data_IF_542791772101
#
_entry.id   IF_542791772101
#
_cell.length_a   1.000
_cell.length_b   1.000
_cell.length_c   1.000
_cell.angle_alpha   90.00
_cell.angle_beta   90.00
_cell.angle_gamma   90.00
#
_symmetry.space_group_name_H-M   'P 1'
#
loop_
_entity.id
_entity.type
_entity.pdbx_description
1 polymer ?
#
# COMPACT_ATOMS: atom_id res chain seq x y z
N UNK A 1 24.99 10.42 2.47
CA UNK A 1 25.20 10.33 1.02
C UNK A 1 24.17 10.06 0.71
N UNK A 2 23.20 8.91 0.73
CA UNK A 2 21.78 8.37 -0.31
C UNK A 2 20.51 9.40 -0.49
N UNK A 3 20.25 10.46 0.71
CA UNK A 3 19.18 11.21 0.09
C UNK A 3 19.50 12.19 -0.64
N UNK A 4 21.49 12.44 -1.20
CA UNK A 4 21.06 13.23 -2.73
C UNK A 4 21.05 12.53 -3.80
N UNK A 5 20.99 10.85 -3.47
CA UNK A 5 20.72 10.33 -4.67
C UNK A 5 19.68 10.28 -5.31
N UNK A 6 18.18 9.84 -3.35
CA UNK A 6 16.91 9.68 -3.69
C UNK A 6 16.79 10.48 -2.92
N UNK A 7 16.15 11.49 -3.01
CA UNK A 7 15.25 12.37 -2.55
C UNK A 7 13.89 11.34 -2.25
N UNK A 8 13.65 11.80 -0.73
CA UNK A 8 12.90 11.45 -0.24
C UNK A 8 11.60 12.85 -0.59
N UNK A 9 10.63 11.61 -1.45
CA UNK A 9 9.08 13.25 -1.08
C UNK A 9 7.85 12.60 0.15
N UNK A 10 7.58 13.53 0.70
CA UNK A 10 6.51 13.19 1.87
C UNK A 10 5.28 13.21 0.80
N UNK A 11 3.94 12.25 0.55
CA UNK A 11 2.64 12.92 -0.24
C UNK A 11 1.85 12.35 1.24
N UNK A 12 0.94 13.75 1.35
CA UNK A 12 0.12 13.56 2.25
C UNK A 12 -1.24 13.61 1.67
N UNK A 13 -2.04 12.23 2.05
CA UNK A 13 -3.65 12.03 1.30
C UNK A 13 -4.49 12.12 2.71
N UNK A 14 -4.43 12.85 3.68
CA UNK A 14 -5.54 13.08 4.52
C UNK A 14 -4.40 14.23 5.05
N UNK A 15 -5.69 14.70 6.63
CA UNK A 15 -5.63 15.94 7.50
C UNK A 15 -5.88 15.86 8.60
N UNK A 16 -5.57 15.17 9.86
CA UNK A 16 -5.98 15.39 11.31
C UNK A 16 -5.93 16.45 11.72
N UNK A 17 -5.42 17.22 11.64
CA UNK A 17 -5.22 18.85 12.94
C UNK A 17 -4.99 19.58 11.24
N UNK A 18 -5.74 20.76 11.90
CA UNK A 18 -5.76 22.14 11.14
C UNK A 18 -5.72 23.20 11.76
N UNK A 19 -5.19 23.91 12.07
CA UNK A 19 -4.85 25.21 12.85
C UNK A 19 -4.90 24.36 14.50
N UNK A 20 -4.37 24.00 14.91
CA UNK A 20 -4.17 23.48 15.99
C UNK A 20 -5.24 22.80 16.39
N UNK A 21 -6.22 22.22 15.81
CA UNK A 21 -7.74 22.38 16.31
C UNK A 21 -7.67 20.38 15.16
N UNK A 22 -8.43 19.63 15.94
CA UNK A 22 -8.37 18.20 15.32
C UNK A 22 -9.80 18.23 14.47
N UNK A 23 -9.60 17.56 13.23
CA UNK A 23 -10.53 17.56 12.49
C UNK A 23 -10.86 16.12 11.93
N UNK A 24 -10.51 15.53 12.47
CA UNK A 24 -11.01 14.02 12.27
C UNK A 24 -12.43 13.62 12.02
N UNK A 25 -13.14 14.44 12.87
CA UNK A 25 -15.00 14.50 12.91
C UNK A 25 -15.37 14.66 11.86
N UNK A 26 -14.75 15.49 10.37
CA UNK A 26 -15.44 16.04 9.68
C UNK A 26 -15.14 14.49 8.71
N UNK A 27 -16.26 15.48 7.77
CA UNK A 27 -16.08 14.13 5.95
C UNK A 27 -14.47 14.32 5.67
N UNK A 28 -14.28 13.19 4.65
CA UNK A 28 -13.37 12.99 3.92
C UNK A 28 -13.18 14.00 3.02
N UNK A 29 -14.24 14.64 2.48
CA UNK A 29 -14.28 15.86 1.18
C UNK A 29 -13.96 17.07 2.02
N UNK A 30 -14.46 17.78 3.00
CA UNK A 30 -13.70 18.47 4.01
C UNK A 30 -12.36 18.43 4.23
N UNK A 31 -12.00 17.64 4.82
CA UNK A 31 -10.52 17.25 5.22
C UNK A 31 -9.73 17.63 4.35
N UNK A 32 -9.83 17.00 2.48
CA UNK A 32 -8.96 16.96 1.46
C UNK A 32 -8.73 18.47 0.86
N UNK A 33 -9.93 19.27 1.26
CA UNK A 33 -9.82 20.63 1.37
C UNK A 33 -9.05 21.29 2.24
N UNK A 34 -9.24 21.40 3.61
CA UNK A 34 -8.29 21.62 4.43
C UNK A 34 -6.62 21.39 4.12
N UNK A 35 -6.29 19.91 3.55
CA UNK A 35 -4.96 19.36 3.06
C UNK A 35 -4.54 20.17 2.19
N UNK A 36 -5.61 20.75 1.38
CA UNK A 36 -5.37 21.53 -0.15
C UNK A 36 -4.69 23.05 0.03
N UNK A 37 -5.38 23.71 1.40
CA UNK A 37 -4.95 24.94 2.19
C UNK A 37 -3.92 24.70 3.02
N UNK A 38 -3.62 23.57 3.44
CA UNK A 38 -2.38 23.44 4.56
C UNK A 38 -0.77 23.25 4.36
N UNK A 39 -0.84 22.55 2.56
CA UNK A 39 0.09 21.97 1.46
C UNK A 39 0.18 23.43 0.73
N UNK A 40 0.91 24.45 0.79
CA UNK A 40 1.35 25.29 -0.09
C UNK A 40 2.34 24.41 -1.15
N UNK A 41 2.22 24.65 -2.58
CA UNK A 41 2.47 23.52 -3.51
C UNK A 41 3.89 23.91 -3.76
N UNK A 42 4.18 24.73 -3.32
CA UNK A 42 6.08 25.57 -4.08
C UNK A 42 7.08 24.60 -3.39
N UNK A 43 6.96 23.38 -2.60
CA UNK A 43 8.24 22.78 -2.04
C UNK A 43 8.11 21.60 -2.76
N UNK A 44 8.74 21.08 -3.81
CA UNK A 44 9.37 19.81 -4.86
C UNK A 44 9.19 18.68 -3.43
N UNK A 45 9.49 18.73 -2.14
CA UNK A 45 9.39 17.70 -1.27
C UNK A 45 8.26 17.36 -0.89
N UNK A 46 6.96 18.07 -0.70
CA UNK A 46 5.68 17.82 0.01
C UNK A 46 4.96 17.70 -1.56
N UNK A 47 4.50 16.84 -1.57
CA UNK A 47 2.97 16.45 -2.31
C UNK A 47 1.81 16.13 -1.62
N UNK A 48 0.55 16.27 -2.25
CA UNK A 48 -1.00 15.95 -1.81
C UNK A 48 -1.43 14.93 -3.21
N UNK A 49 -1.52 13.67 -2.46
CA UNK A 49 -1.83 12.56 -3.20
C UNK A 49 -3.11 12.60 -3.87
N UNK A 50 -3.17 12.76 -5.45
CA UNK A 50 -3.92 12.99 -6.04
C UNK A 50 -5.29 11.85 -6.04
N UNK A 51 -6.34 12.28 -6.38
CA UNK A 51 -7.57 11.93 -6.21
C UNK A 51 -8.36 11.85 -7.23
N UNK A 52 -9.88 11.12 -7.29
CA UNK A 52 -10.88 11.44 -8.62
C UNK A 52 -11.95 11.03 -7.58
N UNK A 53 -13.19 11.59 -7.92
CA UNK A 53 -14.37 11.58 -7.25
C UNK A 53 -15.37 10.68 -8.26
N UNK A 54 -15.20 10.61 -9.14
CA UNK A 54 -15.63 9.75 -10.17
C UNK A 54 -14.85 9.05 -11.21
N UNK A 55 -15.58 8.26 -11.86
CA UNK A 55 -14.48 7.11 -12.81
C UNK A 55 -13.79 5.95 -12.38
N UNK A 56 -13.67 5.79 -11.25
CA UNK A 56 -12.98 4.61 -10.13
C UNK A 56 -12.62 3.64 -11.01
N UNK A 57 -13.34 3.08 -11.81
CA UNK A 57 -13.20 1.83 -12.72
C UNK A 57 -12.03 2.62 -13.50
N UNK A 58 -11.97 3.39 -14.69
CA UNK A 58 -11.03 3.95 -15.78
C UNK A 58 -9.38 4.68 -14.57
N UNK A 59 -9.85 4.69 -13.63
CA UNK A 59 -8.44 5.26 -12.89
C UNK A 59 -8.05 3.86 -12.35
N UNK A 60 -8.90 2.73 -11.93
CA UNK A 60 -8.34 1.57 -11.79
C UNK A 60 -7.54 0.84 -12.49
N UNK A 61 -8.00 0.84 -13.37
CA UNK A 61 -7.21 0.74 -15.19
C UNK A 61 -6.02 1.21 -15.41
N UNK A 62 -5.90 2.79 -15.32
CA UNK A 62 -5.09 3.63 -15.16
C UNK A 62 -3.99 2.83 -14.17
N UNK A 63 -3.98 2.88 -13.31
CA UNK A 63 -2.79 2.29 -12.25
C UNK A 63 -2.01 0.86 -12.80
N UNK A 64 -3.39 0.11 -13.20
CA UNK A 64 -2.75 -1.02 -13.99
C UNK A 64 -1.87 -1.33 -15.12
N UNK A 65 -2.01 -0.05 -16.28
CA UNK A 65 -1.18 0.18 -16.90
C UNK A 65 0.32 0.89 -16.51
N UNK A 66 0.65 1.24 -15.14
CA UNK A 66 1.12 2.11 -14.41
C UNK A 66 2.55 1.00 -13.87
N UNK A 67 2.38 -0.07 -13.60
CA UNK A 67 2.40 -1.06 -12.85
C UNK A 67 2.69 -0.56 -11.40
N UNK A 68 1.06 -0.12 -10.93
CA UNK A 68 0.93 0.60 -9.51
C UNK A 68 0.30 -0.72 -8.84
N UNK A 69 0.10 -0.76 -7.57
CA UNK A 69 -0.01 -1.47 -6.51
C UNK A 69 -1.58 -1.94 -6.70
N UNK A 70 -2.18 -0.38 -6.82
CA UNK A 70 -3.77 -0.45 -7.24
C UNK A 70 -4.07 0.98 -6.47
N UNK A 71 -5.38 0.77 -5.81
CA UNK A 71 -6.27 1.72 -5.16
C UNK A 71 -6.75 2.02 -4.00
N UNK A 72 -7.13 2.85 -3.18
CA UNK A 72 -7.85 3.13 -1.86
C UNK A 72 -9.14 3.77 -2.40
N UNK A 73 -10.14 3.20 -2.30
CA UNK A 73 -11.28 3.71 -2.29
C UNK A 73 -11.72 4.26 -0.51
N UNK A 74 -12.30 5.29 -0.93
CA UNK A 74 -12.51 6.37 0.35
C UNK A 74 -14.64 6.20 0.31
N UNK A 75 -14.64 5.86 1.31
CA UNK A 75 -16.24 6.71 1.47
C UNK A 75 -15.91 8.39 1.75
N UNK A 76 -16.65 8.92 0.77
CA UNK A 76 -16.29 10.71 0.87
C UNK A 76 -16.97 11.48 2.07
N UNK A 77 -18.07 10.58 3.11
CA UNK A 77 -18.32 11.26 3.99
C UNK A 77 -18.09 10.61 5.25
N UNK A 78 -16.95 9.82 4.89
CA UNK A 78 -16.33 9.38 6.08
C UNK A 78 -15.68 10.41 7.20
N UNK A 79 -14.91 9.82 8.52
CA UNK A 79 -14.68 10.81 9.32
C UNK A 79 -13.19 9.65 9.54
N UNK A 80 -12.45 10.04 10.22
CA UNK A 80 -11.27 9.55 10.02
C UNK A 80 -11.06 8.75 11.50
N UNK A 81 -10.91 7.34 11.48
CA UNK A 81 -10.84 7.12 12.92
C UNK A 81 -9.06 6.27 13.17
N UNK A 82 -8.60 6.97 14.56
CA UNK A 82 -7.65 5.62 15.07
C UNK A 82 -7.49 4.62 14.86
N UNK A 83 -6.40 3.67 14.52
CA UNK A 83 -6.41 2.36 15.12
C UNK A 83 -7.37 1.37 14.52
N UNK A 84 -8.33 1.85 13.91
CA UNK A 84 -9.18 0.98 13.35
C UNK A 84 -9.87 0.99 11.48
N UNK A 85 -9.62 -0.35 11.41
CA UNK A 85 -9.93 -0.88 9.99
C UNK A 85 -11.46 -0.53 9.74
N UNK A 86 -11.47 0.24 9.05
CA UNK A 86 -12.99 0.43 8.66
C UNK A 86 -13.99 -0.02 7.41
N UNK A 87 -14.91 -0.10 7.08
CA UNK A 87 -15.30 -0.63 5.25
C UNK A 87 -15.35 0.60 4.68
N UNK A 88 -14.85 1.90 5.46
CA UNK A 88 -14.99 3.19 4.44
C UNK A 88 -13.49 3.48 3.62
N UNK A 89 -12.71 2.67 4.05
CA UNK A 89 -11.36 2.67 3.05
C UNK A 89 -11.06 1.20 3.12
N UNK A 90 -11.33 1.60 1.75
CA UNK A 90 -10.93 0.21 0.88
C UNK A 90 -9.86 0.28 0.14
N UNK A 91 -9.03 -1.04 0.31
CA UNK A 91 -7.64 -1.25 -0.50
C UNK A 91 -7.82 -2.11 -1.47
N UNK A 92 -7.77 -1.60 -2.82
CA UNK A 92 -8.12 -2.29 -4.06
C UNK A 92 -7.18 -2.62 -5.18
N UNK A 93 -6.65 -3.98 -4.30
CA UNK A 93 -4.78 -4.24 -5.17
C UNK A 93 -5.32 -4.61 -6.78
N UNK A 94 -4.60 -3.88 -7.74
CA UNK A 94 -4.11 -5.32 -8.86
C UNK A 94 -3.19 -6.63 -8.05
N UNK A 95 -3.81 -7.22 -8.37
CA UNK A 95 -3.58 -8.93 -8.10
C UNK A 95 -2.59 -9.30 -9.42
N UNK A 96 -1.36 -9.58 -9.38
CA UNK A 96 -0.48 -10.28 -10.80
C UNK A 96 -0.48 -12.02 -9.77
N UNK A 97 -1.02 -12.48 -10.76
CA UNK A 97 -0.72 -14.34 -10.42
C UNK A 97 0.17 -14.36 -11.60
N UNK A 98 1.00 -15.31 -10.84
CA UNK A 98 2.50 -16.11 -11.46
C UNK A 98 2.77 -17.41 -11.02
N UNK A 99 3.19 -18.02 -11.69
CA UNK A 99 3.45 -19.41 -11.17
C UNK A 99 5.04 -19.23 -10.61
N UNK A 100 5.38 -20.27 -9.43
CA UNK A 100 6.66 -20.40 -9.16
C UNK A 100 6.90 -22.08 -8.89
N UNK A 101 8.01 -22.12 -8.83
CA UNK A 101 8.35 -23.46 -8.33
C UNK A 101 8.45 -23.55 -6.64
N UNK A 102 8.27 -24.19 -6.08
CA UNK A 102 9.06 -24.64 -4.39
C UNK A 102 10.55 -24.71 -4.44
N UNK A 103 11.42 -24.02 -4.02
CA UNK A 103 12.64 -24.82 -4.09
C UNK A 103 13.21 -25.37 -2.85
N UNK A 104 12.37 -24.70 -1.85
CA UNK A 104 12.49 -25.37 -0.23
C UNK A 104 11.87 -24.80 0.59
N UNK A 105 12.02 -25.05 1.76
CA UNK A 105 11.50 -25.09 3.13
C UNK A 105 12.46 -24.32 3.69
N UNK A 106 12.02 -22.92 4.75
CA UNK A 106 12.87 -22.80 5.52
C UNK A 106 11.90 -22.62 7.07
N UNK A 107 12.19 -23.36 8.00
CA UNK A 107 11.32 -24.08 9.19
C UNK A 107 12.37 -22.73 10.27
N UNK A 108 11.82 -22.26 10.61
CA UNK A 108 11.68 -21.39 12.09
C UNK A 108 11.04 -21.56 13.29
N UNK A 109 11.84 -21.88 14.07
CA UNK A 109 11.82 -22.69 15.62
C UNK A 109 10.77 -21.62 16.04
N UNK A 110 10.76 -20.49 16.25
CA UNK A 110 10.18 -19.35 16.83
C UNK A 110 8.86 -18.71 15.85
N UNK A 111 8.81 -19.09 15.00
CA UNK A 111 8.15 -18.12 13.92
C UNK A 111 7.32 -18.81 13.05
N UNK A 112 6.73 -17.96 11.81
CA UNK A 112 6.05 -18.48 10.83
C UNK A 112 7.17 -19.33 9.69
N UNK A 113 6.93 -20.08 9.59
CA UNK A 113 7.78 -21.16 8.11
C UNK A 113 7.72 -20.48 6.84
N UNK A 114 8.78 -20.20 5.90
CA UNK A 114 8.64 -19.81 4.81
C UNK A 114 8.96 -20.89 3.85
N UNK A 115 8.28 -20.77 2.88
CA UNK A 115 8.49 -21.25 1.34
C UNK A 115 9.56 -20.42 -0.06
N UNK A 116 10.65 -21.25 0.15
CA UNK A 116 11.68 -20.33 -1.43
C UNK A 116 11.38 -20.79 -2.55
N UNK A 117 10.69 -19.48 -3.44
CA UNK A 117 10.51 -19.51 -4.88
C UNK A 117 10.87 -19.25 -5.22
N UNK A 118 11.32 -20.01 -6.63
CA UNK A 118 11.81 -20.05 -7.98
C UNK A 118 11.45 -19.89 -8.82
N UNK A 119 11.96 -19.36 -10.14
CA UNK A 119 10.95 -19.44 -11.68
C UNK A 119 12.09 -19.61 -12.76
N UNK A 120 11.74 -19.88 -13.49
CA UNK A 120 12.57 -20.13 -14.80
C UNK A 120 12.75 -19.41 -15.67
N UNK A 121 13.94 -18.68 -15.64
CA UNK A 121 14.23 -17.72 -16.64
C UNK A 121 15.20 -18.08 -17.61
N UNK A 122 15.04 -18.59 -19.00
CA UNK A 122 16.24 -19.13 -20.12
C UNK A 122 15.80 -20.53 -19.55
N UNK A 123 15.63 -21.37 -18.95
CA UNK A 123 15.70 -22.77 -19.11
C UNK A 123 16.65 -22.79 -17.34
N UNK A 124 17.12 -22.14 -16.75
CA UNK A 124 17.99 -21.66 -15.70
C UNK A 124 16.93 -21.42 -14.38
N UNK A 125 17.25 -22.08 -13.68
CA UNK A 125 16.11 -21.58 -12.49
C UNK A 125 16.89 -20.70 -11.43
N UNK A 126 15.83 -19.47 -11.14
CA UNK A 126 16.31 -18.63 -10.55
C UNK A 126 15.69 -18.06 -9.22
N UNK A 127 16.15 -18.08 -8.18
CA UNK A 127 15.46 -17.50 -7.07
C UNK A 127 14.40 -16.23 -7.21
N UNK A 128 13.37 -16.14 -6.54
CA UNK A 128 12.42 -14.83 -6.58
C UNK A 128 12.13 -14.68 -5.01
N UNK A 129 12.25 -15.36 -4.40
CA UNK A 129 11.81 -14.56 -3.13
C UNK A 129 11.25 -15.87 -2.17
N UNK A 130 10.78 -15.91 -1.00
CA UNK A 130 10.19 -16.61 -0.20
C UNK A 130 9.01 -15.45 0.34
N UNK A 131 8.18 -16.53 0.81
CA UNK A 131 6.61 -16.14 1.27
C UNK A 131 6.70 -17.05 2.78
N UNK A 132 6.06 -16.00 3.57
CA UNK A 132 6.33 -16.46 4.64
C UNK A 132 4.28 -17.49 5.20
N UNK A 133 4.37 -18.56 5.39
CA UNK A 133 3.44 -18.92 5.60
C UNK A 133 2.62 -18.59 7.11
N UNK A 134 1.64 -18.24 6.61
CA UNK A 134 0.64 -17.83 8.12
C UNK A 134 -0.07 -19.31 9.36
N UNK A 135 0.58 -20.36 9.02
CA UNK A 135 1.03 -21.49 9.65
C UNK A 135 2.02 -21.94 10.25
N UNK A 136 2.33 -21.60 11.63
CA UNK A 136 3.33 -22.70 12.34
C UNK A 136 3.16 -23.24 12.94
N UNK A 137 4.03 -24.51 13.19
CA UNK A 137 3.77 -25.48 13.65
C UNK A 137 3.74 -26.92 12.96
N UNK A 138 2.71 -27.63 13.99
CA UNK A 138 2.90 -29.33 13.41
C UNK A 138 2.37 -29.68 11.62
N UNK A 139 1.98 -29.14 10.58
CA UNK A 139 1.55 -29.66 9.54
C UNK A 139 2.96 -30.12 9.20
N UNK A 140 3.86 -29.72 9.38
CA UNK A 140 4.89 -29.77 8.67
C UNK A 140 6.05 -30.70 9.11
N UNK A 141 5.71 -31.64 10.46
CA UNK A 141 6.41 -32.42 10.72
C UNK A 141 5.83 -33.63 10.64
N UNK A 142 6.98 -34.03 9.53
CA UNK A 142 6.78 -35.27 9.05
C UNK A 142 8.27 -35.54 8.53
#
# INVERSE_FOLDING_TARGET
MAAKKYPACFTAFDILYYEARQVTALPLTERKALLKKAVKSDDSRFAVSRFIEKNSIRFYNLTEQQDLEGIVAKHKDSKYYFDRRTKNWIKIKYLQDDDFIVLGFDPKENSLNSIILGQYNGGKLVYKGHVTLGVGGEPFKK
#
